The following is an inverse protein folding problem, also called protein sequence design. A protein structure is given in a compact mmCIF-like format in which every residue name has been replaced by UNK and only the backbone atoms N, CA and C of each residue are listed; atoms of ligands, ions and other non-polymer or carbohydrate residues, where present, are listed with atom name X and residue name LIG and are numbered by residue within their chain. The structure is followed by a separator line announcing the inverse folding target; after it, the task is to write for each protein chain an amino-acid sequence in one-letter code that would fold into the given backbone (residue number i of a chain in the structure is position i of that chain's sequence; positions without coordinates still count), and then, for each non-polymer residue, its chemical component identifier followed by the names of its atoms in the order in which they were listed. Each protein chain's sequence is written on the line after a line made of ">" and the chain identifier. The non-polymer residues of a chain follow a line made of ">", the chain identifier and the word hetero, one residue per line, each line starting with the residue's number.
data_IF_036250188359
#
_entry.id   IF_036250188359
#
_cell.length_a   1.000
_cell.length_b   1.000
_cell.length_c   1.000
_cell.angle_alpha   90.00
_cell.angle_beta   90.00
_cell.angle_gamma   90.00
#
_symmetry.space_group_name_H-M   'P 1'
#
loop_
_entity.id
_entity.type
_entity.pdbx_description
1 polymer ?
#
# COMPACT_ATOMS: atom_id res chain seq x y z
N UNK A 1 2.63 -8.51 0.86
CA UNK A 1 2.54 -9.38 -0.61
C UNK A 1 1.64 -8.55 -1.39
N UNK A 2 0.94 -7.43 -1.29
CA UNK A 2 0.13 -6.43 -2.00
C UNK A 2 0.82 -5.65 -3.00
N UNK A 3 2.32 -5.40 -2.23
CA UNK A 3 3.43 -4.09 -3.19
C UNK A 3 4.50 -5.51 -4.60
N UNK A 4 4.26 -6.84 -3.91
CA UNK A 4 4.45 -7.40 -4.88
C UNK A 4 4.02 -8.03 -5.86
N UNK A 5 2.82 -8.43 -5.83
CA UNK A 5 1.57 -8.58 -7.09
C UNK A 5 1.58 -7.13 -7.41
N UNK A 6 1.16 -6.04 -7.40
CA UNK A 6 0.87 -4.74 -8.12
C UNK A 6 2.21 -4.71 -8.71
N UNK A 7 3.14 -4.41 -8.40
CA UNK A 7 4.35 -3.36 -8.67
C UNK A 7 5.67 -4.14 -8.32
N UNK A 8 6.22 -5.30 -8.35
CA UNK A 8 6.76 -5.96 -7.28
C UNK A 8 8.34 -5.24 -7.35
N UNK A 9 8.86 -4.47 -8.87
CA UNK A 9 10.50 -4.24 -8.96
C UNK A 9 10.28 -2.99 -8.34
N UNK A 10 8.97 -1.99 -8.65
CA UNK A 10 9.30 -0.65 -8.02
C UNK A 10 8.88 -0.80 -6.46
N UNK A 11 8.15 -1.55 -5.64
CA UNK A 11 8.18 -1.88 -4.40
C UNK A 11 9.48 -2.20 -3.89
N UNK A 12 10.19 -2.94 -4.45
CA UNK A 12 11.72 -3.38 -4.03
C UNK A 12 12.54 -2.12 -4.01
N UNK A 13 12.48 -1.86 -5.56
CA UNK A 13 13.46 -0.17 -5.65
C UNK A 13 12.81 0.73 -4.56
N UNK A 14 11.88 0.92 -3.80
CA UNK A 14 11.49 2.01 -3.09
C UNK A 14 11.55 1.69 -1.27
N UNK A 15 11.78 0.34 -1.24
CA UNK A 15 12.05 -0.18 -0.33
C UNK A 15 13.56 0.03 0.10
N UNK A 16 14.65 -0.55 -0.70
CA UNK A 16 16.03 -0.77 -0.94
C UNK A 16 16.29 1.00 -0.72
N UNK A 17 15.77 2.07 -1.01
CA UNK A 17 16.12 3.40 -1.03
C UNK A 17 15.64 4.11 0.41
N UNK A 18 14.55 2.90 1.12
CA UNK A 18 13.86 3.41 2.38
C UNK A 18 12.98 4.61 2.74
N UNK A 19 12.58 4.84 1.65
CA UNK A 19 11.07 5.72 0.89
C UNK A 19 9.81 4.60 0.66
N UNK A 20 9.79 3.40 1.16
CA UNK A 20 8.53 2.88 0.86
C UNK A 20 7.71 3.30 2.59
N UNK A 21 6.67 3.60 2.31
CA UNK A 21 5.81 3.70 4.00
C UNK A 21 4.45 3.06 3.64
N UNK A 22 4.16 2.76 5.02
CA UNK A 22 2.58 1.99 5.23
C UNK A 22 1.61 2.80 5.82
N UNK A 23 0.71 2.72 5.91
CA UNK A 23 -0.42 3.43 6.67
C UNK A 23 -2.15 3.01 6.26
N UNK A 24 -2.51 3.37 7.20
CA UNK A 24 -4.21 3.72 6.97
C UNK A 24 -4.58 4.68 6.53
N UNK A 25 -5.68 4.73 5.55
CA UNK A 25 -5.96 5.91 4.70
C UNK A 25 -7.41 6.60 5.43
N UNK A 26 -6.96 7.95 5.95
CA UNK A 26 -8.01 8.62 6.25
C UNK A 26 -8.22 9.67 5.23
N UNK A 27 -9.98 10.08 5.29
CA UNK A 27 -9.87 10.56 4.02
C UNK A 27 -9.51 12.19 3.87
N UNK A 28 -9.56 12.76 5.31
CA UNK A 28 -8.86 14.07 5.54
C UNK A 28 -7.61 14.00 5.10
N UNK A 29 -6.43 13.23 5.02
CA UNK A 29 -5.61 13.54 5.33
C UNK A 29 -4.54 12.93 4.03
N UNK A 30 -4.79 12.18 3.20
CA UNK A 30 -4.88 11.45 2.34
C UNK A 30 -5.24 11.63 0.70
N UNK A 31 -4.57 11.23 -0.30
CA UNK A 31 -5.10 11.21 -1.62
C UNK A 31 -6.26 9.73 -1.85
N UNK A 32 -6.86 10.29 -2.91
CA UNK A 32 -8.03 8.93 -2.92
C UNK A 32 -9.13 9.33 -2.45
N UNK A 33 -9.53 10.00 -1.06
CA UNK A 33 -10.78 10.46 -0.54
C UNK A 33 -11.42 9.49 0.21
N UNK A 34 -13.03 9.53 -0.08
CA UNK A 34 -13.83 8.82 0.63
C UNK A 34 -13.96 7.23 -0.32
N UNK A 35 -13.40 7.15 -1.32
CA UNK A 35 -13.38 6.01 -2.58
C UNK A 35 -12.28 4.87 -1.59
N UNK A 36 -11.30 4.68 -0.54
CA UNK A 36 -10.50 4.60 -0.10
C UNK A 36 -10.44 4.49 1.67
N UNK A 37 -11.99 5.04 1.96
CA UNK A 37 -11.91 5.24 3.45
C UNK A 37 -11.68 4.22 4.36
N UNK A 38 -10.86 4.13 5.08
CA UNK A 38 -10.83 2.91 6.07
C UNK A 38 -10.00 1.60 4.72
N UNK A 39 -9.09 2.14 3.79
CA UNK A 39 -8.53 1.14 3.19
C UNK A 39 -6.99 1.33 4.12
N UNK A 40 -6.19 -0.17 3.78
CA UNK A 40 -4.96 0.52 4.03
C UNK A 40 -3.84 0.70 2.75
N UNK A 41 -2.37 1.25 2.84
CA UNK A 41 -1.73 1.81 1.92
C UNK A 41 -0.49 1.46 2.13
N UNK A 42 0.48 1.24 0.82
CA UNK A 42 1.64 1.60 0.50
C UNK A 42 1.93 2.66 -0.54
N UNK A 43 2.89 3.33 -0.05
CA UNK A 43 3.28 4.63 -0.87
C UNK A 43 4.75 4.84 -1.05
N UNK A 44 5.77 5.02 -2.20
CA UNK A 44 7.06 5.42 -1.87
C UNK A 44 7.01 7.42 -1.74
N UNK A 45 6.31 7.82 -1.67
CA UNK A 45 6.67 9.09 -1.22
C UNK A 45 5.80 10.13 -1.50
N UNK A 46 4.51 9.21 -1.23
CA UNK A 46 3.15 10.20 -0.99
C UNK A 46 2.33 11.14 -2.28
N UNK A 47 3.27 10.37 -3.58
CA UNK A 47 2.66 11.14 -4.49
C UNK A 47 1.39 10.51 -4.89
N UNK A 48 0.36 11.16 -5.80
CA UNK A 48 -0.62 10.49 -6.00
C UNK A 48 -0.93 9.23 -6.85
N UNK A 49 0.01 9.05 -7.69
CA UNK A 49 0.70 7.44 -8.53
C UNK A 49 1.31 6.11 -7.29
N UNK A 50 1.60 6.63 -6.70
CA UNK A 50 2.76 5.67 -5.92
C UNK A 50 1.62 5.09 -5.12
N UNK A 51 0.05 5.58 -4.72
CA UNK A 51 -0.53 4.92 -3.83
C UNK A 51 -1.28 3.54 -4.07
N UNK A 52 -0.54 2.16 -3.10
CA UNK A 52 -1.86 1.02 -3.57
C UNK A 52 -2.66 1.00 -2.46
N UNK A 53 -3.61 1.22 -2.56
CA UNK A 53 -4.85 1.13 -1.31
C UNK A 53 -5.10 -0.79 -1.12
N UNK A 54 -5.08 -0.86 -0.72
CA UNK A 54 -5.84 -2.29 -0.34
C UNK A 54 -6.83 -2.64 1.19
N UNK A 55 -7.70 -3.53 0.81
CA UNK A 55 -8.60 -3.77 2.06
C UNK A 55 -9.16 -5.01 1.75
N UNK A 56 -8.46 -6.36 3.14
CA UNK A 56 -9.19 -7.36 3.70
C UNK A 56 -10.30 -7.20 3.81
N UNK A 57 -11.23 -8.25 3.54
CA UNK A 57 -12.71 -8.97 3.99
C UNK A 57 -12.95 -10.00 3.95
N UNK A 58 -12.59 -11.08 5.31
CA UNK A 58 -12.67 -12.38 4.94
C UNK A 58 -11.31 -13.05 3.93
N UNK A 59 -11.88 -13.31 3.12
CA UNK A 59 -10.93 -13.90 2.22
C UNK A 59 -10.61 -13.37 0.89
N UNK A 60 -11.43 -12.19 1.06
CA UNK A 60 -11.10 -11.31 -0.61
C UNK A 60 -9.96 -9.98 -0.05
N UNK A 61 -9.60 -10.02 -0.44
CA UNK A 61 -8.17 -8.46 -0.40
C UNK A 61 -8.54 -7.81 -2.04
N UNK A 62 -9.29 -6.53 -1.64
CA UNK A 62 -9.62 -5.54 -2.60
C UNK A 62 -8.47 -4.91 -2.92
N UNK A 63 -7.91 -4.53 -3.81
CA UNK A 63 -6.92 -3.66 -3.98
C UNK A 63 -6.77 -2.53 -5.28
N UNK A 64 -7.03 -0.98 -4.82
CA UNK A 64 -6.72 0.19 -5.47
C UNK A 64 -5.77 0.43 -6.21
N UNK A 65 -5.61 1.44 -7.19
CA UNK A 65 -4.70 2.10 -7.60
C UNK A 65 -4.73 3.81 -8.66
N UNK A 66 -4.38 4.57 -8.56
CA UNK A 66 -4.50 5.32 -9.63
C UNK A 66 -3.26 5.14 -10.90
N UNK A 67 -3.83 4.74 -12.00
CA UNK A 67 -3.36 4.09 -13.40
C UNK A 67 -2.21 5.09 -13.77
N UNK A 68 -3.46 6.31 -13.96
CA UNK A 68 -3.25 7.76 -14.55
C UNK A 68 -3.67 8.79 -13.70
N UNK A 69 -2.66 9.67 -13.71
CA UNK A 69 -3.34 11.21 -12.23
C UNK A 69 -4.24 11.69 -13.21
N UNK A 70 -3.90 12.04 -14.18
CA UNK A 70 -4.87 12.42 -15.71
C UNK A 70 -6.48 12.07 -15.42
N UNK A 71 -6.79 10.85 -14.80
CA UNK A 71 -7.75 10.34 -14.74
C UNK A 71 -8.10 10.13 -13.15
N UNK A 72 -9.70 10.53 -12.93
CA UNK A 72 -9.81 11.09 -12.07
C UNK A 72 -10.39 9.54 -11.55
N UNK A 73 -10.32 8.34 -12.03
CA UNK A 73 -10.54 6.60 -11.59
C UNK A 73 -9.23 6.06 -11.46
N UNK A 74 -9.89 5.85 -10.31
CA UNK A 74 -9.38 4.49 -9.43
C UNK A 74 -9.46 3.28 -10.71
N UNK A 75 -8.50 2.45 -10.42
CA UNK A 75 -8.86 1.20 -10.94
C UNK A 75 -8.34 0.03 -9.46
N UNK A 76 -9.35 -0.50 -9.92
CA UNK A 76 -9.75 -1.79 -8.72
C UNK A 76 -9.76 -3.28 -9.46
N UNK A 77 -8.81 -4.42 -8.66
CA UNK A 77 -8.82 -5.37 -8.90
C UNK A 77 -8.86 -6.23 -7.35
N UNK A 78 -9.92 -7.83 -7.30
CA UNK A 78 -10.11 -8.23 -6.19
C UNK A 78 -9.09 -9.21 -6.57
N UNK A 79 -8.69 -10.00 -5.71
CA UNK A 79 -8.27 -11.89 -5.47
C UNK A 79 -8.09 -11.94 -3.87
N UNK A 80 -8.11 -13.20 -3.99
CA UNK A 80 -8.16 -13.93 -2.93
C UNK A 80 -7.17 -14.09 -2.22
N UNK A 81 -7.29 -13.57 -0.83
CA UNK A 81 -6.25 -13.23 0.63
C UNK A 81 -5.37 -15.28 0.24
N UNK A 82 -6.03 -16.06 -0.06
CA UNK A 82 -5.86 -17.36 -0.23
C UNK A 82 -4.69 -17.67 -1.34
N UNK A 83 -5.05 -16.77 -2.50
CA UNK A 83 -3.85 -16.88 -3.36
C UNK A 83 -2.51 -15.77 -3.29
N UNK A 84 -3.00 -15.14 -2.78
CA UNK A 84 -1.91 -14.17 -1.90
C UNK A 84 -1.14 -14.94 -1.21
N UNK A 85 -1.38 -15.79 -0.28
CA UNK A 85 -0.54 -16.69 0.52
C UNK A 85 0.14 -17.76 -0.36
N UNK A 86 -0.90 -18.33 -1.23
CA UNK A 86 0.17 -19.36 -1.93
C UNK A 86 1.50 -18.93 -2.86
N UNK A 87 1.14 -17.82 -3.64
CA UNK A 87 1.73 -17.04 -4.64
C UNK A 87 3.39 -16.28 -3.54
N UNK A 88 3.01 -15.82 -2.73
CA UNK A 88 3.78 -14.95 -2.02
C UNK A 88 4.40 -15.64 -0.04
N UNK A 89 3.78 -16.42 0.18
CA UNK A 89 3.90 -17.02 1.52
C UNK A 89 3.76 -18.13 1.72
N UNK A 90 3.77 -19.03 0.90
CA UNK A 90 4.01 -20.99 1.03
C UNK A 90 5.08 -21.27 1.94
N UNK A 91 6.13 -21.24 1.22
CA UNK A 91 7.47 -21.65 1.60
C UNK A 91 7.97 -20.93 2.38
N UNK A 92 9.24 -21.17 3.50
CA UNK A 92 10.55 -21.01 4.33
C UNK A 92 10.59 -19.63 3.48
N UNK A 93 11.01 -19.42 2.44
CA UNK A 93 12.03 -18.40 1.82
C UNK A 93 11.13 -17.43 1.79
N UNK A 94 9.81 -17.56 1.12
CA UNK A 94 8.55 -16.68 0.97
C UNK A 94 8.38 -16.10 1.98
N UNK A 95 8.62 -16.57 2.81
CA UNK A 95 8.03 -16.10 4.45
C UNK A 95 9.15 -15.50 4.81
N UNK A 96 10.91 -15.49 5.08
CA UNK A 96 11.30 -14.58 5.44
C UNK A 96 11.77 -13.86 4.61
N UNK A 97 11.37 -13.64 3.20
CA UNK A 97 11.09 -12.21 1.98
C UNK A 97 10.27 -11.55 2.58
N UNK A 98 8.97 -12.17 2.57
CA UNK A 98 8.17 -10.74 3.17
C UNK A 98 7.96 -10.20 4.50
N UNK A 99 8.44 -10.77 5.27
CA UNK A 99 8.51 -10.39 6.71
C UNK A 99 10.04 -9.46 6.67
N UNK A 100 11.06 -9.79 6.08
CA UNK A 100 11.95 -8.59 6.23
C UNK A 100 11.68 -7.38 4.99
N UNK A 101 11.29 -7.78 4.30
CA UNK A 101 10.18 -6.15 3.30
C UNK A 101 9.10 -5.57 4.29
N UNK A 102 8.40 -6.63 4.88
CA UNK A 102 7.36 -5.89 6.02
C UNK A 102 8.30 -5.01 6.74
N UNK A 103 9.28 -5.23 7.42
CA UNK A 103 10.14 -5.24 8.84
C UNK A 103 10.54 -3.80 8.27
N UNK A 104 10.85 -3.28 6.76
CA UNK A 104 11.41 -2.37 6.16
C UNK A 104 10.51 -0.81 5.88
N UNK A 105 9.16 -1.42 6.19
CA UNK A 105 8.29 -0.45 5.56
C UNK A 105 8.03 0.67 6.83
N UNK A 106 8.49 2.28 6.61
CA UNK A 106 8.53 3.22 7.20
C UNK A 106 6.59 3.28 7.46
N UNK A 107 6.39 3.80 8.97
CA UNK A 107 5.07 4.05 9.12
C UNK A 107 5.32 5.55 8.98
N UNK A 108 3.38 5.61 7.69
CA UNK A 108 3.40 6.74 6.94
C UNK A 108 2.96 8.04 8.50
N UNK A 109 2.50 7.52 9.57
CA UNK A 109 2.28 7.79 10.76
C UNK A 109 3.18 9.50 11.49
N UNK A 110 4.75 8.60 11.13
CA UNK A 110 5.73 8.62 11.54
C UNK A 110 5.96 10.32 11.09
N UNK A 111 5.69 10.74 9.66
CA UNK A 111 6.10 11.77 8.63
C UNK A 111 5.12 12.67 8.63
N UNK A 112 3.92 11.87 8.94
CA UNK A 112 3.25 13.45 8.99
C UNK A 112 2.22 14.03 10.64
N UNK A 113 3.49 13.82 11.14
CA UNK A 113 3.62 14.72 12.04
C UNK A 113 3.73 16.74 11.93
N UNK A 114 3.94 16.91 11.16
CA UNK A 114 4.28 18.44 10.14
C UNK A 114 3.41 18.71 9.34
N UNK A 115 2.39 17.63 8.89
CA UNK A 115 1.38 17.98 8.09
C UNK A 115 -0.55 18.14 8.81
N UNK A 116 -0.53 17.11 9.93
CA UNK A 116 -1.64 17.02 10.53
C UNK A 116 -1.49 18.59 11.83
N UNK A 117 -0.51 19.28 12.07
CA UNK A 117 -0.58 20.40 13.06
C UNK A 117 -1.22 20.90 12.90
N UNK A 118 -1.41 22.08 11.76
CA UNK A 118 -1.53 23.22 11.38
C UNK A 118 -2.91 23.41 10.82
N UNK A 119 -4.28 22.21 11.43
CA UNK A 119 -5.71 22.31 11.56
C UNK A 119 -6.09 22.57 13.09
N UNK A 120 -5.53 22.70 13.77
CA UNK A 120 -6.47 22.48 15.24
C UNK A 120 -6.26 24.42 15.45
#
# INVERSE_FOLDING_TARGET
>A
MVGFLQSPDWFKEYLKDGTMYYGTNNPKTVVGGNQVNGYDFITANGDSESYIYYKKNGNMVTIKWVANPADSEMKSQTISYHNLLQDYYQNQDQKVEVNNDANQLKSWSSINQAVCQSQN
#
